data_IF_504630220460
#
_entry.id   IF_504630220460
#
_cell.length_a   1.000
_cell.length_b   1.000
_cell.length_c   1.000
_cell.angle_alpha   90.00
_cell.angle_beta   90.00
_cell.angle_gamma   90.00
#
_symmetry.space_group_name_H-M   'P 1'
#
loop_
_entity.id
_entity.type
_entity.pdbx_description
1 polymer ?
#
# COMPACT_ATOMS: atom_id res chain seq x y z
N UNK A 1 5.65 -24.32 -1.53
CA UNK A 1 6.35 -23.80 -0.27
C UNK A 1 5.27 -23.20 0.33
N UNK A 2 5.41 -23.29 1.70
CA UNK A 2 4.51 -22.53 3.01
C UNK A 2 4.31 -20.86 2.02
N UNK A 3 4.76 -20.37 1.23
CA UNK A 3 4.19 -18.95 0.52
C UNK A 3 3.55 -19.33 -0.37
N UNK A 4 3.32 -20.31 -1.79
CA UNK A 4 2.47 -20.50 -2.19
C UNK A 4 1.42 -21.58 -1.86
N UNK A 5 0.98 -21.72 -0.70
CA UNK A 5 -0.33 -22.22 0.31
C UNK A 5 -1.18 -20.98 0.62
N UNK A 6 -0.34 -19.82 0.97
CA UNK A 6 -0.47 -18.77 1.52
C UNK A 6 -1.68 -18.05 0.49
N UNK A 7 -0.89 -17.79 -0.68
CA UNK A 7 -1.70 -16.98 -1.95
C UNK A 7 -2.67 -17.92 -2.18
N UNK A 8 -3.14 -19.43 -2.81
CA UNK A 8 -4.35 -20.08 -2.43
C UNK A 8 -4.96 -19.86 -1.68
N UNK A 9 -4.93 -19.94 -0.64
CA UNK A 9 -5.78 -19.38 0.76
C UNK A 9 -6.55 -18.29 0.88
N UNK A 10 -6.17 -17.25 0.38
CA UNK A 10 -6.49 -15.82 0.41
C UNK A 10 -7.57 -15.88 -0.72
N UNK A 11 -7.22 -16.28 -1.85
CA UNK A 11 -8.10 -16.26 -2.96
C UNK A 11 -9.29 -17.12 -2.58
N UNK A 12 -9.21 -17.97 -2.22
CA UNK A 12 -10.24 -18.78 -1.92
C UNK A 12 -11.25 -18.24 -0.23
N UNK A 13 -10.23 -16.96 0.43
CA UNK A 13 -10.74 -17.04 1.34
C UNK A 13 -11.35 -15.95 1.26
N UNK A 14 -10.88 -14.63 -0.21
CA UNK A 14 -11.99 -13.59 -0.26
C UNK A 14 -13.06 -14.12 -1.07
N UNK A 15 -12.93 -14.81 -1.88
CA UNK A 15 -14.17 -15.58 -2.50
C UNK A 15 -15.51 -15.87 -1.62
N UNK A 16 -14.77 -16.64 -0.66
CA UNK A 16 -15.97 -17.03 0.03
C UNK A 16 -16.67 -16.35 1.26
N UNK A 17 -15.87 -15.02 1.00
CA UNK A 17 -16.55 -13.74 1.93
C UNK A 17 -17.25 -13.31 0.72
N UNK A 18 -16.68 -13.26 -0.11
CA UNK A 18 -18.20 -12.56 -1.17
C UNK A 18 -19.49 -13.44 -1.35
N UNK A 19 -18.72 -14.76 -1.72
CA UNK A 19 -20.22 -15.61 -1.43
C UNK A 19 -21.13 -15.52 -0.51
N UNK A 20 -20.72 -15.61 1.04
CA UNK A 20 -21.26 -15.45 1.71
C UNK A 20 -22.03 -14.18 2.10
N UNK A 21 -21.43 -12.64 1.91
CA UNK A 21 -22.46 -11.89 1.61
C UNK A 21 -23.62 -11.75 0.76
N UNK A 22 -23.10 -11.97 -0.35
CA UNK A 22 -23.98 -12.29 -1.56
C UNK A 22 -25.55 -13.01 -1.41
N UNK A 23 -25.00 -14.25 -0.90
CA UNK A 23 -26.19 -15.26 -0.06
C UNK A 23 -26.67 -14.99 1.18
N UNK A 24 -26.37 -14.10 1.75
CA UNK A 24 -26.79 -13.54 2.91
C UNK A 24 -27.43 -12.07 2.72
N UNK A 25 -27.59 -11.15 1.76
CA UNK A 25 -27.86 -10.18 1.33
C UNK A 25 -27.18 -8.84 2.50
N UNK A 26 -25.90 -9.17 2.45
CA UNK A 26 -25.38 -7.81 3.26
C UNK A 26 -24.19 -7.88 2.65
N UNK A 27 -23.64 -6.31 2.63
CA UNK A 27 -22.22 -6.09 1.89
C UNK A 27 -20.95 -6.78 3.18
N UNK A 28 -20.01 -6.88 2.54
CA UNK A 28 -18.92 -7.75 3.20
C UNK A 28 -18.40 -6.51 4.58
N UNK A 29 -18.28 -5.51 4.55
CA UNK A 29 -18.50 -5.20 5.69
C UNK A 29 -19.51 -5.24 7.19
N UNK A 30 -20.76 -5.84 6.83
CA UNK A 30 -21.34 -5.84 7.38
C UNK A 30 -20.76 -6.99 8.00
N UNK A 31 -20.81 -8.25 7.23
CA UNK A 31 -19.79 -9.77 7.49
C UNK A 31 -19.41 -9.91 8.60
N UNK A 32 -18.35 -8.46 8.38
CA UNK A 32 -16.82 -8.30 9.15
C UNK A 32 -17.03 -7.34 10.54
N UNK A 33 -18.83 -7.15 10.87
CA UNK A 33 -18.91 -6.74 12.25
C UNK A 33 -19.33 -5.33 12.02
N UNK A 34 -19.68 -5.13 10.53
CA UNK A 34 -20.89 -3.55 10.72
C UNK A 34 -19.15 -2.23 10.25
N UNK A 35 -19.98 -1.05 9.75
CA UNK A 35 -19.67 -0.09 9.92
C UNK A 35 -19.20 0.42 11.04
N UNK A 36 -17.63 0.82 11.36
CA UNK A 36 -17.36 1.59 12.24
C UNK A 36 -17.41 2.98 11.71
N UNK A 37 -17.17 2.96 10.76
CA UNK A 37 -17.00 4.96 9.85
C UNK A 37 -17.91 4.58 8.84
N UNK A 38 -18.49 6.06 8.43
CA UNK A 38 -19.15 6.34 7.28
C UNK A 38 -18.04 6.60 5.72
N UNK A 39 -17.08 6.47 6.10
CA UNK A 39 -15.86 7.11 5.55
C UNK A 39 -14.48 6.87 6.20
N UNK A 40 -12.93 6.83 5.38
CA UNK A 40 -12.19 6.63 5.32
C UNK A 40 -11.55 7.67 4.93
N UNK A 41 -10.22 8.15 5.29
CA UNK A 41 -8.93 8.95 4.88
C UNK A 41 -8.50 7.91 3.80
N UNK A 42 -7.84 8.45 2.33
CA UNK A 42 -7.20 7.82 2.05
C UNK A 42 -5.69 8.36 1.81
N UNK A 43 -4.71 8.18 1.32
CA UNK A 43 -3.67 8.67 0.65
C UNK A 43 -3.08 7.80 -1.03
N UNK A 44 -2.46 8.45 -1.32
CA UNK A 44 -1.89 8.22 -2.83
C UNK A 44 -0.31 7.23 -2.69
N UNK A 45 -0.29 6.02 -2.83
CA UNK A 45 0.73 5.76 -3.75
C UNK A 45 0.85 6.20 -4.76
N UNK A 46 1.83 7.02 -4.94
CA UNK A 46 2.65 7.40 -6.26
C UNK A 46 3.10 6.78 -7.27
N UNK A 47 2.49 5.61 -7.64
CA UNK A 47 2.56 4.43 -8.46
C UNK A 47 2.55 5.30 -10.25
N UNK A 48 3.09 5.10 -10.78
CA UNK A 48 2.64 5.02 -12.30
C UNK A 48 1.69 4.27 -13.18
N UNK A 49 0.95 4.62 -14.14
CA UNK A 49 0.37 3.78 -15.35
C UNK A 49 0.65 2.68 -15.07
N UNK A 50 2.17 2.65 -15.75
CA UNK A 50 3.08 1.24 -16.02
C UNK A 50 3.24 0.76 -15.01
N UNK A 51 3.34 0.77 -13.99
CA UNK A 51 4.12 -0.09 -12.76
C UNK A 51 3.26 -1.12 -12.34
N UNK A 52 3.77 -2.16 -12.46
CA UNK A 52 3.16 -3.55 -12.31
C UNK A 52 2.73 -4.06 -13.52
N UNK A 53 2.51 -3.44 -14.92
CA UNK A 53 2.15 -4.03 -15.95
C UNK A 53 2.72 -4.01 -17.12
N UNK A 54 3.48 -5.09 -17.50
CA UNK A 54 3.79 -5.11 -19.01
C UNK A 54 5.79 -5.37 -18.75
N UNK A 55 5.78 -6.18 -17.38
CA UNK A 55 7.46 -6.15 -17.78
C UNK A 55 7.06 -7.66 -16.91
N UNK A 56 7.57 -8.73 -17.74
CA UNK A 56 8.01 -9.69 -17.71
C UNK A 56 9.61 -10.16 -16.80
N UNK A 57 10.28 -9.31 -17.22
CA UNK A 57 11.52 -9.56 -16.77
C UNK A 57 11.79 -8.37 -15.88
N UNK A 58 11.52 -7.52 -15.05
CA UNK A 58 11.87 -6.78 -13.96
C UNK A 58 10.69 -6.51 -12.86
N UNK A 59 11.10 -7.25 -12.15
CA UNK A 59 9.81 -6.70 -10.61
C UNK A 59 10.55 -5.96 -9.98
N UNK A 60 11.40 -5.03 -10.47
CA UNK A 60 12.30 -3.90 -10.50
C UNK A 60 11.96 -2.70 -11.15
N UNK A 61 11.13 -2.18 -10.97
CA UNK A 61 10.36 -0.81 -10.92
C UNK A 61 11.44 0.23 -10.77
N UNK A 62 13.09 0.32 -11.23
CA UNK A 62 14.15 1.23 -10.54
C UNK A 62 13.74 2.83 -11.12
N UNK A 63 12.77 3.58 -10.24
CA UNK A 63 12.59 4.89 -10.38
C UNK A 63 13.88 5.53 -11.60
N UNK A 64 13.90 5.94 -12.28
CA UNK A 64 14.97 6.99 -13.38
C UNK A 64 14.90 6.14 -14.68
N UNK A 65 13.97 4.77 -15.01
CA UNK A 65 14.13 4.62 -16.64
C UNK A 65 12.90 5.41 -16.93
N UNK A 66 12.94 6.73 -16.65
CA UNK A 66 12.28 7.78 -17.09
C UNK A 66 11.92 7.87 -18.99
N UNK A 67 13.03 7.12 -19.60
CA UNK A 67 12.94 7.61 -20.87
C UNK A 67 12.37 6.27 -22.25
N UNK A 68 11.53 5.55 -21.45
CA UNK A 68 10.31 5.24 -22.06
C UNK A 68 9.45 5.06 -21.68
N UNK A 69 8.79 5.81 -21.08
CA UNK A 69 7.29 6.31 -20.38
C UNK A 69 6.01 7.13 -20.97
N UNK A 70 5.33 6.25 -22.06
CA UNK A 70 4.31 7.34 -22.38
C UNK A 70 3.58 8.65 -21.39
N UNK A 71 3.59 9.92 -22.25
CA UNK A 71 3.34 11.11 -21.69
C UNK A 71 1.59 10.63 -21.44
N UNK A 72 1.13 10.12 -20.01
CA UNK A 72 0.07 9.94 -19.50
C UNK A 72 -0.28 10.43 -18.22
N UNK A 73 -1.29 11.20 -18.56
CA UNK A 73 -1.82 11.62 -16.99
C UNK A 73 -2.24 10.48 -16.26
N UNK A 74 -1.93 10.60 -15.31
CA UNK A 74 -1.48 9.53 -14.00
C UNK A 74 -0.30 8.83 -13.90
N UNK A 75 1.48 9.20 -14.50
CA UNK A 75 2.36 8.74 -14.31
C UNK A 75 2.85 9.64 -13.04
N UNK A 76 2.31 8.91 -11.71
CA UNK A 76 2.89 10.16 -10.25
C UNK A 76 4.25 9.68 -10.17
N UNK A 77 4.82 7.73 -10.58
CA UNK A 77 5.48 7.47 -10.39
C UNK A 77 7.65 8.63 -10.81
N UNK A 78 6.85 9.08 -12.51
CA UNK A 78 7.35 9.57 -12.96
C UNK A 78 7.65 11.29 -12.46
N UNK A 79 6.01 11.84 -11.97
CA UNK A 79 6.10 12.74 -11.43
C UNK A 79 6.27 13.12 -10.24
N UNK A 80 7.31 12.24 -9.15
CA UNK A 80 7.57 12.56 -8.05
C UNK A 80 9.16 12.45 -8.26
N UNK A 81 10.18 12.06 -9.30
CA UNK A 81 10.90 11.60 -9.52
C UNK A 81 11.77 12.95 -10.39
N UNK A 82 10.35 14.01 -11.24
CA UNK A 82 10.96 15.13 -11.64
C UNK A 82 10.18 16.50 -10.98
N UNK A 83 8.88 16.59 -10.78
CA UNK A 83 8.27 17.57 -10.40
C UNK A 83 7.53 16.98 -9.00
N UNK A 84 8.00 17.06 -7.93
CA UNK A 84 7.05 16.06 -6.92
C UNK A 84 5.96 17.39 -6.57
N UNK A 85 6.81 18.40 -6.26
CA UNK A 85 6.01 19.83 -5.85
C UNK A 85 4.76 19.72 -6.94
N UNK A 86 4.78 19.76 -8.08
CA UNK A 86 3.63 19.74 -8.84
C UNK A 86 3.05 18.83 -8.73
N UNK A 87 3.32 17.54 -8.46
CA UNK A 87 2.49 16.11 -8.20
C UNK A 87 1.43 16.30 -6.63
N UNK A 88 2.20 17.12 -5.76
CA UNK A 88 1.63 17.03 -4.66
C UNK A 88 0.54 18.32 -4.52
N UNK A 89 0.50 18.86 -5.10
CA UNK A 89 -0.40 20.05 -5.66
C UNK A 89 -1.98 19.44 -6.59
N UNK A 90 -1.35 18.72 -7.68
CA UNK A 90 -2.45 18.07 -8.31
C UNK A 90 -3.20 16.86 -7.39
N UNK A 91 -2.81 16.45 -6.35
CA UNK A 91 -3.18 15.42 -5.23
C UNK A 91 -4.14 16.24 -4.13
N UNK A 92 -3.54 17.32 -3.66
CA UNK A 92 -4.37 18.35 -2.78
C UNK A 92 -5.28 18.93 -3.99
N UNK A 93 -6.11 19.21 -4.85
CA UNK A 93 -6.46 19.66 -5.67
C UNK A 93 -7.54 18.37 -5.93
N UNK A 94 -7.57 17.07 -5.99
CA UNK A 94 -8.19 16.16 -6.00
C UNK A 94 -8.56 15.91 -4.36
N UNK A 95 -7.96 16.51 -3.63
CA UNK A 95 -8.47 16.72 -2.32
C UNK A 95 -8.15 15.47 -1.39
N UNK A 96 -6.99 14.97 -2.16
CA UNK A 96 -6.15 13.93 -1.44
C UNK A 96 -4.91 14.95 -0.74
N UNK A 97 -4.83 14.89 0.70
CA UNK A 97 -3.75 15.46 1.53
C UNK A 97 -2.46 14.65 1.63
N UNK A 98 -2.73 12.76 1.35
CA UNK A 98 -1.86 12.09 2.05
C UNK A 98 -0.76 11.46 0.74
N UNK A 99 0.35 11.35 0.58
CA UNK A 99 1.06 10.84 -0.89
C UNK A 99 1.92 9.99 0.03
N UNK A 100 2.31 8.45 -0.38
CA UNK A 100 3.64 7.62 -0.69
C UNK A 100 4.59 7.90 -1.77
N UNK A 101 5.82 8.26 -1.70
CA UNK A 101 7.14 7.98 -2.52
C UNK A 101 8.03 7.06 -2.33
N UNK A 102 8.98 7.09 -2.99
CA UNK A 102 9.93 5.62 -3.06
C UNK A 102 11.18 6.48 -3.53
N UNK A 103 11.93 7.41 -3.96
CA UNK A 103 12.95 8.15 -4.43
C UNK A 103 14.21 7.27 -3.91
N UNK A 104 14.73 6.51 -2.97
CA UNK A 104 15.82 5.85 -2.70
C UNK A 104 16.46 4.72 -3.48
N UNK A 105 15.05 4.26 -3.72
CA UNK A 105 14.84 2.71 -4.59
C UNK A 105 15.83 2.36 -5.63
N UNK A 106 15.90 3.97 -6.58
CA UNK A 106 17.28 3.51 -7.91
C UNK A 106 18.33 3.42 -7.50
N UNK A 107 18.94 3.81 -6.03
CA UNK A 107 19.89 3.52 -5.29
C UNK A 107 20.61 2.54 -4.85
N UNK A 108 19.10 1.78 -4.81
CA UNK A 108 19.64 0.35 -3.82
C UNK A 108 20.19 -0.47 -4.88
N UNK A 109 19.75 -0.75 -5.80
CA UNK A 109 19.99 -2.03 -6.93
C UNK A 109 21.94 -1.59 -7.22
N UNK A 110 22.33 -0.76 -6.85
CA UNK A 110 23.73 -0.55 -7.10
C UNK A 110 24.55 -1.15 -6.11
N UNK A 111 23.68 -1.46 -5.02
CA UNK A 111 24.82 -1.89 -3.70
C UNK A 111 24.57 -2.82 -2.95
N UNK A 112 23.13 -3.97 -3.60
CA UNK A 112 22.14 -4.37 -3.31
C UNK A 112 21.90 -4.00 -1.86
N UNK A 113 21.44 -2.86 -1.73
CA UNK A 113 20.97 -1.90 -0.01
C UNK A 113 22.32 -1.69 0.73
N UNK A 114 23.07 -2.40 0.76
CA UNK A 114 24.58 -2.36 1.44
C UNK A 114 24.89 -1.09 1.81
N UNK A 115 24.93 -0.14 0.89
CA UNK A 115 25.26 1.51 1.03
C UNK A 115 24.73 2.02 0.28
N UNK A 116 24.73 3.41 0.70
CA UNK A 116 24.42 4.67 0.34
C UNK A 116 25.23 6.03 0.34
N UNK A 117 25.55 6.47 -0.75
CA UNK A 117 26.71 7.33 -0.99
C UNK A 117 25.32 8.82 -0.01
N UNK A 118 26.48 9.46 0.15
CA UNK A 118 26.08 10.80 0.95
C UNK A 118 25.30 11.96 -0.32
N UNK A 119 25.81 12.05 -1.19
CA UNK A 119 25.82 12.52 -2.68
C UNK A 119 24.01 11.23 -3.04
N UNK A 120 23.85 10.25 -3.08
CA UNK A 120 22.79 9.84 -3.35
C UNK A 120 21.66 10.13 -1.91
N UNK A 121 22.05 10.51 -0.93
CA UNK A 121 21.04 10.82 0.08
C UNK A 121 20.50 12.02 -0.47
N UNK A 122 21.07 12.90 -0.82
CA UNK A 122 21.00 14.14 -0.77
C UNK A 122 20.00 14.40 -1.82
N UNK A 123 20.17 13.68 -2.98
CA UNK A 123 19.30 13.12 -4.41
C UNK A 123 18.19 12.70 -4.13
N UNK A 124 18.01 11.50 -2.94
CA UNK A 124 16.61 11.30 -2.16
C UNK A 124 15.65 11.47 -1.62
N UNK A 125 16.32 12.66 -1.20
CA UNK A 125 15.96 13.97 -0.17
C UNK A 125 15.27 15.14 -0.86
N UNK A 126 15.96 15.17 -2.14
CA UNK A 126 15.48 16.01 -2.72
C UNK A 126 13.30 16.10 -3.12
N UNK A 127 13.47 15.15 -3.86
CA UNK A 127 11.59 14.94 -4.09
C UNK A 127 10.71 15.70 -2.93
N UNK A 128 11.17 14.71 -1.41
CA UNK A 128 10.34 15.28 -0.46
C UNK A 128 10.86 16.96 0.11
N UNK A 129 11.70 16.97 -0.23
CA UNK A 129 11.99 19.02 -0.14
C UNK A 129 11.26 19.47 -0.58
N UNK A 130 10.99 19.39 -1.94
CA UNK A 130 10.32 19.87 -3.32
C UNK A 130 8.77 19.84 -3.03
N UNK A 131 7.80 18.90 -2.38
CA UNK A 131 6.88 19.06 -1.59
C UNK A 131 6.62 19.77 -0.61
N UNK A 132 7.44 19.94 0.26
CA UNK A 132 7.45 20.75 1.37
C UNK A 132 7.75 22.39 1.17
N UNK A 133 8.49 22.88 0.23
CA UNK A 133 8.66 23.82 -0.56
C UNK A 133 7.41 24.14 -1.40
N UNK A 134 6.79 23.70 -2.16
CA UNK A 134 5.25 23.54 -2.73
C UNK A 134 3.82 23.76 -1.97
N UNK A 135 3.99 22.67 -0.91
CA UNK A 135 2.62 22.30 -0.44
C UNK A 135 2.67 22.65 1.26
N UNK A 136 3.51 22.69 2.01
CA UNK A 136 4.17 23.05 2.86
C UNK A 136 3.78 21.70 4.41
N UNK A 137 3.23 21.50 5.08
CA UNK A 137 2.33 20.53 5.86
C UNK A 137 0.75 20.25 5.50
N UNK A 138 0.61 20.96 4.39
CA UNK A 138 -0.75 20.50 3.88
C UNK A 138 -0.85 19.03 3.43
N UNK A 139 0.19 18.55 2.90
CA UNK A 139 0.42 17.01 2.50
C UNK A 139 1.16 16.30 3.70
N UNK A 140 0.48 15.33 4.03
CA UNK A 140 0.90 14.13 4.57
C UNK A 140 2.18 13.55 3.71
N UNK A 141 3.46 13.14 4.65
CA UNK A 141 4.32 12.56 3.26
C UNK A 141 4.48 10.98 4.00
N UNK A 142 4.32 10.04 3.49
CA UNK A 142 4.72 8.75 3.39
C UNK A 142 5.96 8.25 2.92
N UNK A 143 7.20 7.52 3.17
CA UNK A 143 8.43 7.35 2.98
C UNK A 143 8.08 5.67 2.79
N UNK A 144 8.63 5.13 1.11
CA UNK A 144 8.07 3.81 1.31
C UNK A 144 9.68 3.37 1.28
N UNK A 145 10.57 2.53 1.54
CA UNK A 145 11.76 1.52 1.22
C UNK A 145 11.98 0.35 0.89
N UNK A 146 10.87 -0.18 0.65
CA UNK A 146 10.56 -1.65 -0.08
C UNK A 146 11.29 -2.66 0.39
N UNK A 147 11.81 -2.48 2.30
CA UNK A 147 12.87 -3.83 2.31
C UNK A 147 14.31 -3.86 1.83
N UNK A 148 14.24 -2.55 0.87
CA UNK A 148 15.54 -3.33 0.27
C UNK A 148 17.27 -2.45 0.50
N UNK A 149 17.02 -2.06 2.02
CA UNK A 149 18.43 -1.57 2.85
C UNK A 149 18.51 -2.04 4.31
N UNK A 150 19.83 -2.51 4.22
CA UNK A 150 20.46 -2.59 5.48
C UNK A 150 20.13 -1.73 6.47
N UNK A 151 20.37 -2.19 7.68
CA UNK A 151 19.63 -1.26 9.01
C UNK A 151 20.60 -0.02 9.00
N UNK A 152 22.37 0.12 8.98
CA UNK A 152 22.92 1.36 8.72
C UNK A 152 22.88 2.19 7.47
N UNK A 153 22.32 1.76 6.54
CA UNK A 153 21.90 2.44 5.25
C UNK A 153 20.43 2.94 5.38
N UNK A 154 19.08 2.34 5.39
CA UNK A 154 18.49 2.87 6.43
C UNK A 154 18.11 4.01 7.32
N UNK A 155 18.76 3.49 8.31
CA UNK A 155 19.25 5.12 9.42
C UNK A 155 19.82 5.94 8.95
N UNK A 156 20.85 5.94 8.12
CA UNK A 156 21.23 7.04 6.99
C UNK A 156 20.30 8.00 6.30
N UNK A 157 19.82 7.60 5.86
CA UNK A 157 18.15 7.69 4.89
C UNK A 157 17.72 8.69 5.97
N UNK A 158 16.81 7.80 7.51
CA UNK A 158 16.09 8.21 8.54
C UNK A 158 16.22 9.53 8.98
N UNK A 159 17.15 9.65 9.26
CA UNK A 159 18.21 10.78 9.43
C UNK A 159 18.29 12.15 8.89
N UNK A 160 18.17 11.60 7.51
CA UNK A 160 18.70 12.48 6.27
C UNK A 160 17.17 13.37 6.09
N UNK A 161 16.22 12.16 6.64
CA UNK A 161 14.67 12.83 6.52
C UNK A 161 14.21 13.29 7.44
N UNK A 162 15.10 13.20 8.74
CA UNK A 162 14.31 14.31 10.08
C UNK A 162 13.55 15.64 9.67
N UNK A 163 13.99 16.43 8.99
CA UNK A 163 13.50 17.55 8.74
C UNK A 163 12.66 18.06 7.76
N UNK A 164 12.04 16.75 7.00
CA UNK A 164 11.10 16.74 6.20
C UNK A 164 9.69 16.49 7.28
N UNK A 165 10.30 15.69 8.57
CA UNK A 165 8.84 14.84 9.44
C UNK A 165 7.91 14.12 8.57
N UNK A 166 8.29 13.23 8.35
CA UNK A 166 7.30 12.48 6.88
C UNK A 166 6.33 11.44 8.22
N UNK A 167 4.91 10.99 8.10
CA UNK A 167 4.26 10.77 8.65
C UNK A 167 4.73 9.10 9.07
N UNK A 168 5.16 8.14 7.93
CA UNK A 168 5.74 7.16 8.35
C UNK A 168 7.53 6.86 7.48
N UNK A 169 8.22 5.71 8.18
CA UNK A 169 8.91 5.20 7.12
C UNK A 169 8.33 3.86 7.24
N UNK A 170 7.88 3.29 6.09
CA UNK A 170 7.76 1.74 5.18
C UNK A 170 8.45 0.76 5.04
N UNK A 171 8.35 -0.09 5.51
CA UNK A 171 9.67 -1.68 5.36
C UNK A 171 10.91 -0.83 5.09
N UNK A 172 11.43 -0.12 6.35
CA UNK A 172 12.68 0.08 5.91
C UNK A 172 13.66 -0.67 5.93
N UNK A 173 13.87 -2.15 6.33
CA UNK A 173 14.82 -2.88 6.09
C UNK A 173 13.89 -4.16 5.93
N UNK A 174 14.54 -5.70 5.43
CA UNK A 174 14.25 -6.60 5.26
C UNK A 174 13.38 -7.31 6.20
N UNK A 175 12.27 -7.86 6.59
CA UNK A 175 11.41 -8.40 7.15
C UNK A 175 11.89 -9.54 8.06
N UNK A 176 13.44 -10.47 7.95
CA UNK A 176 13.43 -11.34 7.94
C UNK A 176 13.98 -11.61 9.73
N UNK A 177 14.74 -10.10 10.20
CA UNK A 177 15.14 -9.66 11.12
C UNK A 177 14.33 -8.55 11.60
N UNK A 178 13.24 -8.95 13.00
CA UNK A 178 12.09 -8.21 13.66
C UNK A 178 13.04 -7.53 14.74
N UNK A 179 14.26 -7.96 15.30
CA UNK A 179 14.63 -7.29 15.93
C UNK A 179 15.59 -6.43 15.54
N UNK A 180 16.26 -6.40 14.39
CA UNK A 180 16.70 -5.20 13.85
C UNK A 180 15.63 -3.82 13.15
N UNK A 181 14.53 -4.44 12.89
CA UNK A 181 13.70 -3.60 12.21
C UNK A 181 13.02 -3.13 14.02
N UNK A 182 12.78 -3.45 15.22
CA UNK A 182 12.71 -2.62 16.64
C UNK A 182 14.13 -1.82 16.75
N UNK A 183 15.14 -2.26 16.46
CA UNK A 183 16.34 -1.24 16.54
C UNK A 183 15.91 0.16 15.75
N UNK A 184 15.93 0.06 14.37
CA UNK A 184 15.19 0.88 13.38
C UNK A 184 13.96 1.88 14.30
N UNK A 185 13.24 1.19 14.18
CA UNK A 185 12.22 2.04 15.32
C UNK A 185 12.60 2.62 16.32
N UNK A 186 13.68 2.22 17.40
CA UNK A 186 13.73 2.94 18.43
C UNK A 186 14.94 4.03 17.81
N UNK A 187 15.51 4.19 17.08
CA UNK A 187 16.66 5.28 16.49
C UNK A 187 15.67 6.41 15.76
N UNK A 188 14.78 6.39 15.44
CA UNK A 188 13.78 7.40 14.98
C UNK A 188 12.50 8.03 15.80
N UNK A 189 12.31 9.40 15.33
CA UNK A 189 10.90 9.96 16.11
C UNK A 189 9.91 9.45 15.22
N UNK A 190 10.04 9.05 13.97
CA UNK A 190 8.94 9.11 13.40
C UNK A 190 8.67 7.82 13.17
N UNK A 191 7.14 7.78 13.37
CA UNK A 191 6.34 6.13 12.97
C UNK A 191 6.94 5.39 12.00
N UNK A 192 7.05 4.35 12.02
CA UNK A 192 7.48 2.87 11.46
C UNK A 192 6.91 2.10 11.07
N UNK A 193 6.49 1.76 10.03
CA UNK A 193 5.31 1.00 9.63
C UNK A 193 5.57 -0.64 9.05
N UNK A 194 5.33 -1.68 9.20
CA UNK A 194 5.17 -3.03 8.61
C UNK A 194 4.01 -3.70 8.29
N UNK A 195 4.17 -4.77 7.65
CA UNK A 195 4.68 -4.81 6.08
C UNK A 195 3.56 -5.52 5.65
N UNK A 196 3.53 -5.03 4.15
CA UNK A 196 2.89 -5.66 2.73
C UNK A 196 3.37 -6.85 2.94
N UNK A 197 4.95 -7.50 2.94
CA UNK A 197 5.30 -8.70 2.55
C UNK A 197 5.38 -9.75 3.72
N UNK A 198 4.74 -9.59 4.72
CA UNK A 198 4.01 -10.58 6.01
C UNK A 198 3.40 -11.21 5.82
N UNK A 199 2.97 -12.70 6.21
CA UNK A 199 1.85 -13.40 6.15
C UNK A 199 1.54 -14.00 7.46
N UNK A 200 0.12 -14.20 7.48
CA UNK A 200 -0.31 -14.56 8.82
C UNK A 200 -0.36 -14.26 9.73
N UNK A 201 -1.27 -14.19 11.36
CA UNK A 201 -1.13 -13.52 12.18
C UNK A 201 -0.27 -13.92 13.27
N UNK A 202 0.84 -15.11 13.05
CA UNK A 202 1.62 -16.02 13.43
C UNK A 202 2.96 -14.70 13.67
N UNK A 203 3.45 -14.15 12.24
CA UNK A 203 4.58 -13.36 11.98
C UNK A 203 3.90 -11.96 12.82
N UNK A 204 3.11 -11.67 12.80
CA UNK A 204 2.12 -10.40 13.28
C UNK A 204 2.42 -10.38 14.73
N UNK A 205 2.39 -11.37 15.28
CA UNK A 205 2.55 -11.86 16.67
C UNK A 205 3.33 -11.20 17.27
N UNK A 206 4.91 -11.82 16.19
CA UNK A 206 6.08 -11.82 16.39
C UNK A 206 6.63 -10.22 16.62
N UNK A 207 6.11 -9.54 15.33
CA UNK A 207 6.43 -8.34 15.04
C UNK A 207 5.91 -7.52 16.37
N UNK A 208 4.67 -7.51 16.74
CA UNK A 208 3.71 -6.90 18.52
C UNK A 208 4.78 -7.11 19.49
N UNK A 209 5.03 -8.34 19.56
CA UNK A 209 5.79 -8.54 20.29
C UNK A 209 7.28 -8.13 20.77
N UNK A 210 7.90 -7.88 19.62
CA UNK A 210 8.88 -7.38 19.48
C UNK A 210 9.35 -5.42 19.78
N UNK A 211 7.53 -5.34 19.54
CA UNK A 211 7.68 -3.71 19.53
C UNK A 211 8.01 -3.13 18.09
N UNK A 212 8.37 -3.97 17.15
CA UNK A 212 9.30 -3.25 16.07
C UNK A 212 8.44 -2.21 15.19
N UNK A 213 6.70 -2.17 15.18
CA UNK A 213 6.30 -1.09 14.38
C UNK A 213 5.24 0.23 15.50
N UNK A 214 5.19 0.86 14.72
CA UNK A 214 4.08 1.67 15.10
C UNK A 214 3.00 1.50 15.08
N UNK A 215 2.58 1.15 13.52
CA UNK A 215 1.42 1.29 12.40
C UNK A 215 1.75 0.01 11.94
N UNK A 216 0.93 -1.08 12.22
CA UNK A 216 0.33 -2.23 11.64
C UNK A 216 -0.06 -1.93 10.16
N UNK A 217 0.73 -2.61 9.08
CA UNK A 217 0.48 -2.60 7.70
C UNK A 217 0.85 -4.08 7.10
N UNK A 218 -0.29 -4.22 6.53
CA UNK A 218 -0.41 -5.40 5.68
C UNK A 218 -1.14 -5.10 4.30
N UNK A 219 -0.76 -6.57 3.36
CA UNK A 219 -1.90 -6.95 2.35
C UNK A 219 -2.80 -7.42 2.08
N UNK A 220 -3.64 -7.74 2.19
CA UNK A 220 -4.83 -8.72 1.97
C UNK A 220 -4.33 -9.77 1.27
N UNK A 221 -3.71 -9.64 -0.39
CA UNK A 221 -3.60 -10.49 -1.02
C UNK A 221 -2.19 -11.49 -0.46
N UNK A 222 -1.25 -10.79 0.26
CA UNK A 222 -0.38 -11.25 1.28
C UNK A 222 -0.62 -12.10 2.15
N UNK A 223 -1.64 -11.52 3.34
CA UNK A 223 -1.52 -11.90 4.84
C UNK A 223 -2.51 -13.23 4.63
N UNK A 224 -2.93 -13.42 3.83
CA UNK A 224 -3.80 -14.84 3.85
C UNK A 224 -4.96 -14.96 3.52
N UNK A 225 -5.70 -13.63 3.26
CA UNK A 225 -7.04 -13.14 2.77
C UNK A 225 -7.40 -12.24 4.04
N UNK A 226 -8.72 -11.82 4.07
CA UNK A 226 -9.77 -10.83 4.74
C UNK A 226 -9.54 -11.81 6.19
N UNK A 227 -10.12 -13.15 6.52
CA UNK A 227 -9.78 -13.83 7.70
C UNK A 227 -8.78 -13.40 8.59
N UNK A 228 -7.44 -13.46 8.13
CA UNK A 228 -6.34 -13.11 8.50
C UNK A 228 -6.34 -12.09 8.99
N UNK A 229 -6.26 -10.96 7.78
CA UNK A 229 -6.22 -9.67 7.90
C UNK A 229 -6.95 -8.47 9.26
N UNK A 230 -8.23 -9.55 9.38
CA UNK A 230 -9.42 -9.04 10.32
C UNK A 230 -8.97 -9.54 11.76
N UNK A 231 -8.06 -10.67 11.80
CA UNK A 231 -7.40 -11.38 12.97
C UNK A 231 -6.19 -10.54 13.45
N UNK A 232 -5.61 -9.68 12.69
CA UNK A 232 -4.50 -9.16 12.80
C UNK A 232 -4.34 -7.66 13.07
N UNK A 233 -5.94 -6.78 12.57
CA UNK A 233 -6.26 -5.84 13.23
C UNK A 233 -6.97 -5.43 14.53
N UNK A 234 -7.49 -6.58 14.97
CA UNK A 234 -7.62 -7.14 16.35
C UNK A 234 -6.33 -7.04 17.56
N UNK A 235 -5.49 -8.09 16.75
CA UNK A 235 -4.54 -7.83 18.06
C UNK A 235 -3.46 -7.05 17.75
N UNK A 236 -3.54 -5.76 16.77
CA UNK A 236 -3.01 -4.33 16.80
C UNK A 236 -3.90 -3.65 17.90
N UNK A 237 -5.34 -3.54 17.65
CA UNK A 237 -6.22 -2.73 18.56
C UNK A 237 -5.59 -3.24 19.97
N UNK A 238 -5.48 -4.42 20.41
CA UNK A 238 -4.92 -4.79 21.63
C UNK A 238 -3.72 -4.66 22.06
N UNK A 239 -2.81 -4.38 20.99
CA UNK A 239 -1.47 -3.46 21.20
C UNK A 239 -1.13 -2.32 21.07
N UNK A 240 -2.64 -1.90 21.19
CA UNK A 240 -2.87 0.04 20.71
C UNK A 240 -2.26 0.66 19.58
N UNK A 241 -2.29 -0.77 18.37
CA UNK A 241 -1.84 -0.08 17.10
C UNK A 241 -2.80 0.34 16.20
N UNK A 242 -2.37 1.39 15.61
CA UNK A 242 -3.57 1.75 14.59
C UNK A 242 -3.20 0.69 13.28
N UNK A 243 -4.00 0.67 12.36
CA UNK A 243 -3.45 -0.30 11.34
C UNK A 243 -3.89 1.00 9.96
N UNK A 244 -2.77 0.21 8.36
CA UNK A 244 -3.29 0.96 7.54
C UNK A 244 -2.92 -0.26 6.41
N UNK A 245 -3.90 -0.57 6.19
CA UNK A 245 -3.76 -1.80 5.02
C UNK A 245 -3.22 -1.48 3.63
N UNK A 246 -2.53 -1.95 2.88
CA UNK A 246 -1.38 -1.76 1.84
C UNK A 246 -2.28 -2.31 0.24
N UNK A 247 -2.28 -1.22 -0.56
CA UNK A 247 -2.99 -2.00 -1.78
C UNK A 247 -2.25 -1.44 -3.13
N UNK A 248 -1.74 -2.09 -3.53
CA UNK A 248 -0.83 -1.96 -4.90
C UNK A 248 -1.19 -3.28 -6.26
N UNK A 249 -2.18 -4.25 -5.52
CA UNK A 249 -1.64 -5.60 -6.16
C UNK A 249 -2.96 -5.66 -7.28
N UNK A 250 -4.39 -4.93 -7.18
CA UNK A 250 -5.98 -5.42 -7.99
C UNK A 250 -7.09 -4.63 -7.26
N UNK A 251 -8.21 -4.77 -8.25
CA UNK A 251 -9.14 -4.17 -7.62
C UNK A 251 -9.65 -4.98 -6.03
N UNK A 252 -9.58 -5.76 -6.20
CA UNK A 252 -10.18 -6.80 -5.83
C UNK A 252 -9.86 -6.47 -3.90
N UNK A 253 -7.97 -6.49 -3.93
CA UNK A 253 -7.69 -6.18 -2.84
C UNK A 253 -8.08 -4.78 -2.31
N UNK A 254 -7.65 -3.58 -3.18
CA UNK A 254 -8.77 -2.36 -2.72
C UNK A 254 -9.86 -2.65 -2.05
N UNK A 255 -10.51 -3.17 -3.02
CA UNK A 255 -11.95 -3.64 -2.31
C UNK A 255 -12.25 -3.89 -0.92
N UNK A 256 -11.70 -4.80 -0.72
CA UNK A 256 -11.65 -6.12 0.83
C UNK A 256 -10.53 -4.64 2.00
N UNK A 257 -9.83 -4.43 1.83
CA UNK A 257 -9.40 -3.17 2.14
C UNK A 257 -9.99 -2.28 2.39
N UNK A 258 -10.72 -1.71 1.77
CA UNK A 258 -11.65 -0.88 1.75
C UNK A 258 -13.10 -1.36 3.17
N UNK A 259 -13.56 -2.51 2.43
CA UNK A 259 -14.32 -3.17 3.68
C UNK A 259 -13.87 -3.34 4.90
N UNK A 260 -12.29 -3.60 5.29
CA UNK A 260 -12.00 -3.98 6.17
C UNK A 260 -11.37 -2.46 7.02
N UNK A 261 -11.06 -1.67 6.15
CA UNK A 261 -11.12 -0.42 7.14
C UNK A 261 -11.68 0.47 7.67
N UNK A 262 -13.21 0.41 7.08
CA UNK A 262 -14.42 0.64 7.62
C UNK A 262 -14.84 -0.16 8.45
N UNK A 263 -14.81 -1.34 8.55
CA UNK A 263 -15.68 -1.74 9.98
C UNK A 263 -14.72 -2.31 10.91
N UNK A 264 -12.91 -1.83 11.22
CA UNK A 264 -12.00 -1.80 11.74
C UNK A 264 -11.74 -0.47 12.96
N UNK A 265 -12.33 -0.60 14.26
CA UNK A 265 -12.39 0.33 15.16
C UNK A 265 -11.03 1.05 14.66
N UNK A 266 -9.86 0.83 14.52
CA UNK A 266 -8.01 1.20 14.60
C UNK A 266 -7.58 1.43 13.50
N UNK A 267 -8.63 1.06 12.12
CA UNK A 267 -7.81 1.40 10.53
C UNK A 267 -7.91 3.53 11.22
N UNK A 268 -6.89 3.71 10.52
CA UNK A 268 -6.21 4.77 10.39
C UNK A 268 -6.67 5.60 9.15
N UNK A 269 -6.32 5.34 8.16
CA UNK A 269 -6.36 5.45 6.65
C UNK A 269 -6.23 4.01 5.80
N UNK A 270 -6.91 4.33 4.24
CA UNK A 270 -6.78 3.28 3.25
C UNK A 270 -6.08 3.68 2.55
N UNK A 271 -5.11 2.72 1.96
CA UNK A 271 -3.98 2.84 0.58
C UNK A 271 -5.14 2.96 -0.63
N UNK A 272 -4.25 3.70 -1.44
CA UNK A 272 -5.17 3.75 -3.06
C UNK A 272 -3.74 4.24 -3.67
N UNK A 273 -4.47 3.90 -5.19
CA UNK A 273 -3.17 4.57 -6.24
C UNK A 273 -4.39 4.82 -7.29
N UNK A 274 -4.45 6.21 -7.63
CA UNK A 274 -5.02 6.76 -8.04
C UNK A 274 -4.90 6.60 -9.95
N UNK A 275 -3.78 6.45 -10.41
CA UNK A 275 -3.33 5.67 -11.64
C UNK A 275 -4.00 4.60 -11.94
N UNK A 276 -3.99 3.46 -11.19
CA UNK A 276 -5.26 2.35 -11.05
C UNK A 276 -6.34 2.36 -11.32
N UNK A 277 -6.45 3.08 -9.95
CA UNK A 277 -8.21 3.47 -10.04
C UNK A 277 -8.63 4.61 -11.42
N UNK A 278 -7.75 5.03 -12.01
CA UNK A 278 -8.89 5.87 -12.91
C UNK A 278 -8.14 5.31 -14.73
N UNK A 279 -7.53 3.91 -14.63
CA UNK A 279 -6.95 3.11 -15.71
C UNK A 279 -7.76 1.47 -15.27
N UNK A 280 -7.00 0.93 -15.58
CA UNK A 280 -6.45 -0.62 -15.85
C UNK A 280 -7.68 -1.64 -14.54
N UNK A 281 -7.53 -0.93 -13.40
CA UNK A 281 -8.83 -1.19 -12.32
C UNK A 281 -10.24 -1.27 -12.90
N UNK A 282 -10.63 -0.03 -13.75
CA UNK A 282 -11.88 -0.06 -14.25
C UNK A 282 -12.09 -0.82 -15.45
N UNK A 283 -11.24 -1.48 -15.98
CA UNK A 283 -11.25 -2.59 -17.04
C UNK A 283 -11.20 -4.20 -16.71
N UNK A 284 -11.69 -4.21 -15.28
CA UNK A 284 -11.43 -5.58 -14.38
C UNK A 284 -12.64 -5.40 -13.83
N UNK A 285 -13.22 -4.73 -13.37
CA UNK A 285 -14.45 -4.55 -12.60
C UNK A 285 -15.98 -3.46 -13.08
N UNK A 286 -16.88 -4.33 -12.70
CA UNK A 286 -17.90 -3.25 -13.16
C UNK A 286 -18.30 -1.73 -12.04
N UNK A 287 -18.07 -2.16 -10.81
CA UNK A 287 -18.39 -0.99 -9.83
C UNK A 287 -16.91 -0.71 -9.36
N UNK A 288 -16.53 1.11 -9.46
CA UNK A 288 -15.43 1.20 -8.65
C UNK A 288 -15.71 1.96 -7.42
N UNK A 289 -14.65 1.71 -6.59
CA UNK A 289 -15.16 2.71 -5.26
C UNK A 289 -14.97 3.89 -5.24
N UNK A 290 -16.24 5.08 -4.50
CA UNK A 290 -16.59 6.24 -4.57
C UNK A 290 -15.19 6.77 -4.03
N UNK A 291 -14.90 7.09 -3.94
CA UNK A 291 -13.48 8.37 -3.92
C UNK A 291 -13.79 9.96 -4.10
N UNK A 292 -13.70 10.74 -3.12
CA UNK A 292 -14.16 12.10 -3.43
C UNK A 292 -13.34 12.79 -2.04
N UNK A 293 -13.05 13.74 -2.25
CA UNK A 293 -12.26 14.70 -1.19
C UNK A 293 -11.12 14.38 -0.22
N UNK A 294 -10.42 13.25 -1.12
CA UNK A 294 -9.47 12.25 0.39
C UNK A 294 -10.35 11.06 1.05
N UNK A 295 -11.26 11.13 0.63
CA UNK A 295 -12.12 9.55 1.09
C UNK A 295 -12.91 8.96 0.49
N UNK A 296 -12.49 7.53 0.93
CA UNK A 296 -13.45 6.30 0.23
C UNK A 296 -15.01 5.65 0.82
N UNK A 297 -15.83 6.05 0.51
CA UNK A 297 -17.23 5.54 1.24
C UNK A 297 -17.41 3.68 1.10
N UNK A 298 -18.11 3.41 1.71
CA UNK A 298 -18.92 2.22 1.71
C UNK A 298 -19.13 1.85 0.51
N UNK A 299 -18.75 0.58 -0.29
CA UNK A 299 -18.66 -0.06 -1.78
C UNK A 299 -20.71 -0.43 -1.46
N UNK A 300 -21.38 -0.24 -2.49
CA UNK A 300 -22.95 -0.56 -2.46
C UNK A 300 -23.33 -1.78 -2.79
N UNK A 301 -24.38 -2.26 -2.53
CA UNK A 301 -24.67 -4.03 -2.51
C UNK A 301 -24.03 -5.47 -1.87
N UNK A 302 -24.28 -6.34 -2.27
CA UNK A 302 -23.57 -7.70 -1.21
C UNK A 302 -22.24 -8.11 -1.66
N UNK A 303 -22.21 -8.71 -0.41
CA UNK A 303 -20.63 -9.01 -0.92
C UNK A 303 -19.64 -8.17 -0.97
N UNK A 304 -18.18 -8.11 -2.16
CA UNK A 304 -17.55 -6.90 -2.03
C UNK A 304 -18.43 -5.76 -3.29
N UNK A 305 -19.47 -5.89 -3.48
CA UNK A 305 -20.13 -4.90 -3.93
C UNK A 305 -19.93 -4.65 -5.50
N UNK A 306 -18.96 -5.45 -6.34
CA UNK A 306 -19.09 -5.53 -7.57
C UNK A 306 -18.71 -6.63 -7.95
N UNK A 307 -18.74 -7.13 -9.31
CA UNK A 307 -18.02 -8.37 -10.18
C UNK A 307 -17.19 -8.07 -11.23
N UNK A 308 -16.37 -9.11 -11.48
CA UNK A 308 -15.83 -9.47 -12.46
C UNK A 308 -16.38 -8.24 -14.06
N UNK A 309 -15.98 -7.45 -14.71
CA UNK A 309 -16.55 -7.46 -16.40
C UNK A 309 -16.72 -8.25 -17.28
N UNK A 310 -17.65 -8.91 -17.86
CA UNK A 310 -17.69 -9.64 -18.46
C UNK A 310 -16.37 -9.70 -20.37
N UNK A 311 -16.39 -8.30 -20.58
CA UNK A 311 -15.24 -8.22 -21.08
C UNK A 311 -13.83 -8.67 -20.81
N UNK A 312 -13.03 -8.69 -19.16
CA UNK A 312 -11.98 -9.32 -18.64
C UNK A 312 -12.39 -10.30 -19.07
N UNK A 313 -13.84 -11.14 -18.28
CA UNK A 313 -13.38 -12.44 -18.56
C UNK A 313 -13.60 -13.09 -19.67
N UNK A 314 -13.81 -12.47 -20.98
CA UNK A 314 -13.62 -13.08 -21.92
C UNK A 314 -12.32 -12.65 -23.00
N UNK A 315 -11.84 -11.81 -22.30
CA UNK A 315 -10.09 -11.47 -23.13
C UNK A 315 -9.50 -12.76 -23.35
N UNK A 316 -8.82 -12.49 -24.17
CA UNK A 316 -7.98 -13.83 -24.68
C UNK A 316 -6.95 -13.94 -23.70
N UNK A 317 -6.24 -13.09 -23.27
CA UNK A 317 -5.14 -12.86 -22.24
C UNK A 317 -5.60 -13.30 -20.86
N UNK A 318 -6.84 -13.46 -20.72
CA UNK A 318 -7.13 -14.00 -19.63
C UNK A 318 -7.73 -15.65 -19.26
N UNK A 319 -7.06 -16.19 -18.29
CA UNK A 319 -6.62 -17.61 -17.96
C UNK A 319 -7.95 -17.78 -16.82
N UNK A 320 -8.67 -18.89 -17.27
CA UNK A 320 -9.85 -19.01 -16.25
C UNK A 320 -9.55 -20.49 -16.13
N UNK A 321 -9.67 -20.92 -14.92
CA UNK A 321 -9.49 -22.82 -14.74
C UNK A 321 -10.27 -23.06 -13.54
N UNK A 322 -11.31 -23.60 -14.23
CA UNK A 322 -12.58 -24.33 -13.71
C UNK A 322 -12.47 -25.94 -13.16
N UNK A 323 -12.64 -25.94 -11.72
CA UNK A 323 -12.31 -27.50 -11.40
C UNK A 323 -13.74 -28.42 -11.55
N UNK A 324 -13.73 -29.39 -12.49
CA UNK A 324 -15.29 -30.15 -12.41
C UNK A 324 -15.49 -30.71 -11.08
#
# INVERSE_FOLDING_TARGET
SAASDVYKRQAIDMALHDLVGKLSEQPLYQILGGLFREKIKIYNTCAGYSYGVNRPETYRNIPGDVDHMPDQKYEDQQAFMTDAGKLAKSLLEEGVSAMKIWPFDQFAGKTNGEFISSKDIDKGVEPFQKIRDAVGREMDIMVELHSMWNLPSAKRIAKALEPIEPLWYEDPIPMDNLDALADFRKFTHIPVTASETMSLRWSFRELFEKKAVDICMFDICWVGGISEANRISAMAAANHLPVAPHDCVGPITLINGIHLSLSAPNAMIQETVRAFNNTWYRDIIETMPKIENGYVYPMEGYGIGTNFKDSFLNDDETIINSSS
#
